data_IF_245868351632
#
_entry.id   IF_245868351632
#
_cell.length_a   1.000
_cell.length_b   1.000
_cell.length_c   1.000
_cell.angle_alpha   90.00
_cell.angle_beta   90.00
_cell.angle_gamma   90.00
#
_symmetry.space_group_name_H-M   'P 1'
#
loop_
_entity.id
_entity.type
_entity.pdbx_description
1 polymer ?
#
# COMPACT_ATOMS: atom_id res chain seq x y z
N UNK A 1 23.18 -2.79 -3.91
CA UNK A 1 23.25 -2.01 -5.48
C UNK A 1 21.91 -1.62 -5.35
N UNK A 2 21.74 -0.81 -5.96
CA UNK A 2 20.24 -0.15 -6.22
C UNK A 2 20.37 -0.95 -7.61
N UNK A 3 18.55 -1.01 -7.62
CA UNK A 3 18.71 -1.28 -9.29
C UNK A 3 17.80 0.37 -9.63
N UNK A 4 18.58 0.77 -10.78
CA UNK A 4 18.49 1.62 -11.77
C UNK A 4 17.65 1.23 -12.25
N UNK A 5 15.92 2.06 -11.77
CA UNK A 5 14.49 1.30 -12.08
C UNK A 5 13.55 2.36 -11.88
N UNK A 6 12.44 2.22 -12.65
CA UNK A 6 11.46 3.41 -12.94
C UNK A 6 10.87 3.37 -11.61
N UNK A 7 10.99 4.91 -11.40
CA UNK A 7 9.43 5.92 -10.43
C UNK A 7 8.61 5.70 -11.13
N UNK A 8 7.56 4.84 -10.59
CA UNK A 8 6.51 5.15 -11.04
C UNK A 8 5.36 5.05 -10.24
N UNK A 9 4.25 5.45 -10.24
CA UNK A 9 2.63 5.24 -9.77
C UNK A 9 1.64 5.31 -10.55
N UNK A 10 1.13 4.23 -10.36
CA UNK A 10 -0.35 4.54 -11.71
C UNK A 10 -1.54 4.02 -10.87
N UNK A 11 -2.82 5.03 -11.49
CA UNK A 11 -3.88 4.44 -10.65
C UNK A 11 -4.87 4.84 -11.63
N UNK A 12 -6.39 3.18 -12.20
CA UNK A 12 -7.54 4.14 -12.56
C UNK A 12 -6.81 4.48 -14.10
N UNK A 13 -5.54 4.14 -14.80
CA UNK A 13 -5.14 4.60 -15.99
C UNK A 13 -4.37 5.73 -15.94
N UNK A 14 -4.21 6.45 -14.87
CA UNK A 14 -3.42 7.95 -14.63
C UNK A 14 -2.16 8.05 -13.70
N UNK A 15 -1.16 8.41 -13.99
CA UNK A 15 -0.01 8.59 -12.98
C UNK A 15 0.90 9.87 -13.11
N UNK A 16 1.82 9.11 -12.62
CA UNK A 16 2.90 10.10 -12.29
C UNK A 16 4.58 9.04 -12.87
N UNK A 17 5.57 9.59 -13.65
CA UNK A 17 6.35 8.70 -13.20
C UNK A 17 7.65 9.47 -13.27
N UNK A 18 8.49 8.95 -12.17
CA UNK A 18 9.85 9.91 -11.92
C UNK A 18 10.71 10.06 -13.00
N UNK A 19 11.72 11.36 -13.16
CA UNK A 19 12.91 11.43 -14.18
C UNK A 19 13.53 12.31 -13.70
N UNK A 20 14.92 11.57 -14.58
CA UNK A 20 16.24 12.48 -14.06
C UNK A 20 16.56 11.76 -12.70
N UNK A 21 17.97 12.80 -12.52
CA UNK A 21 18.31 12.69 -10.87
C UNK A 21 17.39 12.77 -9.50
N UNK A 22 17.30 11.95 -8.96
CA UNK A 22 16.37 11.64 -7.74
C UNK A 22 17.34 11.88 -6.46
N UNK A 23 16.39 13.34 -5.79
CA UNK A 23 16.98 13.35 -4.66
C UNK A 23 16.22 12.25 -3.40
N UNK A 24 17.20 12.11 -2.76
CA UNK A 24 16.76 10.69 -1.64
C UNK A 24 17.21 10.99 -0.11
N UNK A 25 15.72 11.15 0.47
CA UNK A 25 15.54 11.05 1.74
C UNK A 25 15.05 9.19 2.36
N UNK A 26 16.03 9.21 3.74
CA UNK A 26 15.65 7.92 4.28
C UNK A 26 15.65 8.42 5.41
N UNK A 27 14.64 7.62 6.64
CA UNK A 27 14.02 8.00 7.68
C UNK A 27 14.00 6.82 8.61
N UNK A 28 14.07 6.30 9.61
CA UNK A 28 14.19 4.93 10.48
C UNK A 28 13.49 5.39 11.73
N UNK A 29 13.04 4.46 12.34
CA UNK A 29 12.80 4.68 13.71
C UNK A 29 11.13 4.74 13.79
N UNK A 30 10.10 5.08 15.18
CA UNK A 30 9.32 6.07 15.47
C UNK A 30 8.91 7.22 15.00
N UNK A 31 9.74 8.01 14.19
CA UNK A 31 10.01 9.24 14.01
C UNK A 31 9.74 9.40 12.27
N UNK A 32 9.88 8.20 11.56
CA UNK A 32 10.29 8.31 9.97
C UNK A 32 9.58 8.95 9.53
N UNK A 33 7.90 8.94 9.55
CA UNK A 33 6.60 9.83 8.98
C UNK A 33 6.95 11.43 9.38
N UNK A 34 7.22 11.62 10.50
CA UNK A 34 7.17 13.15 10.73
C UNK A 34 8.73 13.51 9.96
N UNK A 35 9.59 12.86 10.10
CA UNK A 35 11.08 13.04 9.94
C UNK A 35 10.41 13.65 7.93
N UNK A 36 9.81 12.56 7.60
CA UNK A 36 9.86 12.37 6.15
C UNK A 36 8.84 13.68 5.73
N UNK A 37 7.85 13.96 6.47
CA UNK A 37 6.97 15.17 6.49
C UNK A 37 7.87 16.61 6.26
N UNK A 38 8.80 16.79 7.54
CA UNK A 38 9.62 17.57 7.65
C UNK A 38 10.36 18.01 6.49
N UNK A 39 11.18 16.90 5.83
CA UNK A 39 11.98 16.74 4.73
C UNK A 39 11.29 17.14 3.55
N UNK A 40 10.28 16.54 3.40
CA UNK A 40 9.18 16.95 1.77
C UNK A 40 8.89 18.44 1.75
N UNK A 41 8.52 19.02 3.27
CA UNK A 41 8.06 20.48 3.15
C UNK A 41 9.76 21.16 3.22
N UNK A 42 10.45 21.02 3.33
CA UNK A 42 11.64 21.84 3.28
C UNK A 42 12.17 21.43 1.44
N UNK A 43 12.20 20.07 1.27
CA UNK A 43 12.45 20.44 -0.17
C UNK A 43 11.33 21.15 -1.44
N UNK A 44 10.12 20.94 -1.06
CA UNK A 44 9.38 21.68 -1.89
C UNK A 44 9.71 23.42 -1.44
N UNK A 45 9.46 23.87 -0.47
CA UNK A 45 10.24 25.24 -0.14
C UNK A 45 11.57 25.68 -1.13
N UNK A 46 12.55 24.69 -1.01
CA UNK A 46 13.51 24.54 -1.90
C UNK A 46 13.34 24.93 -3.20
N UNK A 47 12.76 24.05 -3.67
CA UNK A 47 12.42 23.64 -5.56
C UNK A 47 11.38 25.13 -5.88
N UNK A 48 10.64 25.53 -5.27
CA UNK A 48 9.65 26.88 -5.32
C UNK A 48 10.59 27.87 -5.33
N UNK A 49 11.53 27.93 -4.24
CA UNK A 49 12.59 28.88 -4.08
C UNK A 49 13.36 29.55 -5.51
N UNK A 50 13.44 27.97 -5.93
CA UNK A 50 14.81 28.52 -7.49
C UNK A 50 14.29 28.24 -8.58
N UNK A 51 12.51 28.83 -8.69
CA UNK A 51 11.54 29.10 -9.89
C UNK A 51 11.32 27.38 -10.56
N UNK A 52 11.72 26.59 -10.11
CA UNK A 52 11.32 25.66 -10.61
C UNK A 52 9.28 25.52 -10.93
N UNK A 53 9.27 25.13 -12.47
CA UNK A 53 8.00 25.53 -12.64
C UNK A 53 7.44 24.02 -12.61
N UNK A 54 6.26 23.76 -12.78
CA UNK A 54 5.47 22.73 -12.94
C UNK A 54 5.04 21.56 -11.53
N UNK A 55 4.39 20.80 -11.96
CA UNK A 55 3.68 19.48 -10.39
C UNK A 55 5.60 19.02 -10.03
N UNK A 56 5.56 19.05 -8.32
CA UNK A 56 6.74 18.43 -7.68
C UNK A 56 6.07 17.08 -7.29
N UNK A 57 6.54 16.06 -7.58
CA UNK A 57 6.03 14.74 -7.11
C UNK A 57 6.80 13.87 -5.93
N UNK A 58 6.68 13.32 -5.07
CA UNK A 58 7.23 12.33 -4.11
C UNK A 58 7.01 11.45 -4.23
N UNK A 59 7.46 10.08 -4.60
CA UNK A 59 7.37 8.72 -4.51
C UNK A 59 7.97 8.10 -3.04
N UNK A 60 7.20 7.54 -2.31
CA UNK A 60 7.39 7.11 -1.07
C UNK A 60 7.29 5.39 -0.67
N UNK A 61 8.03 4.71 0.01
CA UNK A 61 7.65 3.52 0.95
C UNK A 61 8.15 3.62 2.20
N UNK A 62 7.00 2.78 2.82
CA UNK A 62 7.06 3.19 4.32
C UNK A 62 7.29 1.40 4.51
N UNK A 63 7.67 0.92 5.40
CA UNK A 63 8.33 -0.35 6.02
C UNK A 63 6.47 -0.55 6.56
N UNK A 64 6.33 -1.60 7.04
CA UNK A 64 5.25 -2.06 8.08
C UNK A 64 5.76 -1.61 9.33
N UNK A 65 6.94 -2.01 9.99
CA UNK A 65 7.67 -2.06 11.17
C UNK A 65 8.26 -0.72 11.56
N UNK A 66 8.17 -0.17 11.91
CA UNK A 66 9.20 1.07 12.36
C UNK A 66 10.90 0.54 12.47
N UNK A 67 10.68 -0.39 13.23
CA UNK A 67 12.31 -0.78 13.97
C UNK A 67 12.58 -1.65 12.68
N UNK A 68 11.79 -1.57 11.34
CA UNK A 68 12.37 -1.87 10.18
C UNK A 68 13.65 -1.78 9.92
N UNK A 69 14.70 -2.62 9.54
CA UNK A 69 16.40 -2.18 8.85
C UNK A 69 15.84 -1.31 7.34
N UNK A 70 15.49 -1.62 7.11
CA UNK A 70 14.73 -1.52 5.51
C UNK A 70 14.79 0.37 5.57
N UNK A 71 14.64 0.95 6.67
CA UNK A 71 13.70 1.92 6.85
C UNK A 71 12.57 2.58 5.89
N UNK A 72 12.10 3.74 5.91
CA UNK A 72 11.15 4.50 5.01
C UNK A 72 12.63 5.19 3.99
N UNK A 73 11.43 5.75 2.69
CA UNK A 73 12.41 6.39 1.80
C UNK A 73 11.19 7.66 1.20
N UNK A 74 11.82 8.62 1.11
CA UNK A 74 11.42 9.38 0.03
C UNK A 74 12.30 9.50 -1.19
N UNK A 75 11.23 9.57 -2.58
CA UNK A 75 12.22 10.03 -3.58
C UNK A 75 11.30 11.20 -4.38
N UNK A 76 12.48 12.32 -4.61
CA UNK A 76 11.88 13.44 -5.15
C UNK A 76 12.43 13.53 -6.59
N UNK A 77 11.86 13.06 -7.66
CA UNK A 77 13.00 12.95 -9.23
C UNK A 77 13.60 14.15 -9.60
N UNK A 78 14.12 14.67 -10.18
CA UNK A 78 13.72 15.66 -10.90
C UNK A 78 12.82 16.77 -11.79
N UNK A 79 12.02 15.86 -12.58
CA UNK A 79 11.09 16.54 -12.98
C UNK A 79 9.94 14.86 -12.78
N UNK A 80 8.92 14.93 -13.03
CA UNK A 80 7.63 14.54 -12.71
C UNK A 80 7.13 14.51 -14.40
N UNK A 81 6.65 13.02 -14.60
CA UNK A 81 5.71 13.27 -16.13
C UNK A 81 4.35 12.45 -15.81
N UNK A 82 3.04 13.17 -16.04
CA UNK A 82 2.20 12.32 -15.72
C UNK A 82 1.51 11.63 -17.20
N UNK A 83 1.59 10.45 -16.55
CA UNK A 83 0.88 9.42 -17.71
C UNK A 83 -0.48 8.96 -17.61
N UNK A 84 -0.57 8.84 -18.93
CA UNK A 84 -2.36 7.68 -19.14
C UNK A 84 -2.70 6.51 -19.47
N UNK A 85 -3.22 5.79 -19.67
CA UNK A 85 -3.76 4.89 -20.34
C UNK A 85 -3.03 4.82 -21.99
N UNK A 86 -2.70 5.76 -22.50
CA UNK A 86 -1.89 5.91 -24.00
C UNK A 86 -0.46 5.16 -23.60
N UNK A 87 0.00 5.83 -22.35
CA UNK A 87 1.89 5.28 -22.52
C UNK A 87 1.75 4.21 -21.88
N UNK A 88 0.32 3.86 -20.90
CA UNK A 88 0.73 1.95 -20.71
C UNK A 88 0.36 0.93 -21.68
N UNK A 89 -0.64 1.01 -22.99
CA UNK A 89 -0.92 0.46 -23.93
C UNK A 89 1.10 0.60 -24.57
N UNK A 90 1.25 1.69 -24.74
CA UNK A 90 3.04 1.62 -25.54
C UNK A 90 4.01 0.84 -24.73
N UNK A 91 3.85 0.61 -23.60
CA UNK A 91 5.06 -0.26 -22.77
C UNK A 91 4.74 -1.86 -22.38
N UNK A 92 3.17 -2.07 -22.89
CA UNK A 92 2.76 -3.24 -22.78
C UNK A 92 2.68 -4.27 -24.10
N UNK A 93 3.34 -3.26 -25.04
CA UNK A 93 3.74 -3.95 -26.57
C UNK A 93 5.11 -4.63 -26.36
N UNK A 94 5.62 -4.25 -25.57
CA UNK A 94 7.53 -5.06 -25.48
C UNK A 94 6.76 -6.34 -25.29
N UNK A 95 7.43 -7.39 -26.88
CA UNK A 95 7.99 -8.13 -26.55
C UNK A 95 8.75 -8.92 -25.50
N UNK A 96 9.13 -8.69 -24.72
CA UNK A 96 10.18 -8.70 -23.45
C UNK A 96 9.60 -10.10 -23.15
N UNK A 97 10.53 -10.96 -23.54
CA UNK A 97 10.74 -12.47 -22.74
C UNK A 97 10.17 -12.45 -21.19
N UNK A 98 9.43 -13.52 -21.00
CA UNK A 98 9.33 -13.53 -19.27
C UNK A 98 10.69 -14.38 -18.81
N UNK A 99 11.25 -13.96 -17.45
CA UNK A 99 12.27 -14.65 -16.90
C UNK A 99 11.37 -16.11 -16.20
N UNK A 100 12.19 -17.15 -16.60
CA UNK A 100 11.95 -18.19 -15.85
C UNK A 100 12.67 -18.17 -14.31
N UNK A 101 11.51 -18.26 -13.54
CA UNK A 101 11.82 -18.15 -12.01
C UNK A 101 11.86 -19.29 -11.09
N UNK A 102 12.60 -19.89 -10.60
CA UNK A 102 12.86 -20.91 -9.47
C UNK A 102 12.25 -20.21 -8.15
N UNK A 103 11.02 -20.87 -7.88
CA UNK A 103 10.80 -20.60 -6.65
C UNK A 103 11.32 -21.40 -5.42
N UNK A 104 11.52 -20.96 -4.43
CA UNK A 104 12.34 -21.04 -2.97
C UNK A 104 11.41 -20.67 -1.85
N UNK A 105 11.24 -21.80 -1.26
CA UNK A 105 11.00 -21.13 0.47
C UNK A 105 10.71 -20.04 0.54
N UNK A 106 10.20 -19.32 1.53
CA UNK A 106 10.61 -18.16 2.55
C UNK A 106 11.15 -18.21 3.74
N UNK A 107 10.47 -17.33 4.48
CA UNK A 107 11.19 -17.41 6.03
C UNK A 107 10.90 -18.46 6.81
N UNK A 108 9.39 -18.60 6.27
CA UNK A 108 8.48 -19.80 6.97
C UNK A 108 8.36 -20.82 6.15
N UNK A 109 9.17 -21.74 7.22
CA UNK A 109 8.00 -23.08 6.74
C UNK A 109 6.60 -23.64 6.17
N UNK A 110 6.06 -24.32 5.65
CA UNK A 110 4.61 -24.37 5.96
C UNK A 110 4.11 -24.55 7.54
N UNK A 111 5.08 -25.73 7.96
CA UNK A 111 4.84 -25.89 9.26
C UNK A 111 5.19 -24.87 10.75
N UNK A 112 5.71 -24.03 10.20
CA UNK A 112 5.79 -22.94 10.53
C UNK A 112 4.67 -21.99 11.08
N UNK A 113 4.82 -21.90 9.35
CA UNK A 113 3.22 -21.18 9.17
C UNK A 113 2.11 -21.24 10.07
N UNK A 114 1.23 -22.85 10.41
CA UNK A 114 0.94 -23.26 10.84
C UNK A 114 0.84 -23.36 12.24
N UNK A 115 1.88 -23.28 12.50
CA UNK A 115 2.17 -23.08 13.57
C UNK A 115 1.84 -22.14 14.47
N UNK A 116 2.33 -20.90 13.83
CA UNK A 116 2.02 -19.56 13.97
C UNK A 116 0.25 -19.06 13.54
N UNK A 117 -0.23 -19.35 12.81
CA UNK A 117 -1.75 -19.62 12.96
C UNK A 117 -2.60 -20.03 13.76
N UNK A 118 -1.99 -21.35 14.55
CA UNK A 118 -2.73 -21.68 15.52
C UNK A 118 -2.32 -21.21 16.70
N UNK A 119 -1.17 -20.59 16.78
CA UNK A 119 -0.68 -19.54 18.37
C UNK A 119 -1.79 -18.55 18.27
N UNK A 120 -1.88 -17.91 17.23
CA UNK A 120 -2.48 -16.59 16.92
C UNK A 120 -4.20 -17.04 17.27
N UNK A 121 -4.55 -18.21 17.08
CA UNK A 121 -5.50 -18.42 16.95
C UNK A 121 -6.49 -18.78 18.39
N UNK A 122 -5.35 -19.26 19.70
CA UNK A 122 -5.33 -19.35 20.71
C UNK A 122 -5.32 -18.76 21.34
N UNK A 123 -4.30 -17.72 20.89
CA UNK A 123 -4.55 -15.66 21.16
C UNK A 123 -5.74 -15.18 21.05
N UNK A 124 -6.25 -15.73 20.20
CA UNK A 124 -7.72 -14.66 19.77
C UNK A 124 -8.92 -15.45 21.00
N UNK A 125 -8.68 -16.53 21.09
CA UNK A 125 -9.34 -17.36 22.02
C UNK A 125 -9.20 -17.40 23.22
N UNK A 126 -8.08 -17.11 23.75
CA UNK A 126 -7.81 -16.07 25.50
C UNK A 126 -8.22 -14.93 25.50
N UNK A 127 -9.09 -14.41 24.21
CA UNK A 127 -9.57 -13.07 24.62
C UNK A 127 -7.98 -11.90 24.74
N UNK A 128 -6.51 -12.38 24.35
CA UNK A 128 -5.77 -10.92 24.58
C UNK A 128 -5.52 -10.50 22.76
N UNK A 129 -6.39 -10.44 21.98
CA UNK A 129 -6.42 -10.09 20.79
C UNK A 129 -7.59 -10.59 19.98
N UNK A 130 -8.22 -9.49 19.10
CA UNK A 130 -9.86 -9.97 18.36
C UNK A 130 -9.00 -10.36 16.87
N UNK A 131 -7.77 -9.67 16.52
CA UNK A 131 -7.66 -10.19 15.12
C UNK A 131 -6.01 -9.96 15.10
N UNK A 132 -5.65 -10.61 14.01
CA UNK A 132 -4.15 -10.75 13.78
C UNK A 132 -4.42 -10.95 12.05
N UNK A 133 -3.43 -10.23 11.47
CA UNK A 133 -2.69 -10.77 10.09
C UNK A 133 -1.31 -11.25 10.00
N UNK A 134 -1.35 -12.78 9.53
CA UNK A 134 -0.04 -13.12 9.47
C UNK A 134 0.17 -12.99 7.89
N UNK A 135 1.51 -12.72 7.81
CA UNK A 135 2.17 -13.21 6.59
C UNK A 135 3.19 -14.27 6.19
N UNK A 136 3.45 -14.33 4.86
CA UNK A 136 4.50 -14.99 4.49
C UNK A 136 5.30 -14.92 2.91
N UNK A 137 6.14 -15.21 3.13
CA UNK A 137 6.94 -14.95 1.63
C UNK A 137 6.87 -15.98 1.07
N UNK A 138 7.42 -15.50 -0.49
CA UNK A 138 7.97 -16.53 -1.62
C UNK A 138 8.76 -16.39 -2.33
N UNK A 139 9.98 -16.74 -2.37
CA UNK A 139 11.70 -16.38 -2.60
C UNK A 139 11.55 -16.49 -4.21
N UNK A 140 11.56 -15.95 -5.25
CA UNK A 140 11.43 -16.26 -6.73
C UNK A 140 12.88 -15.56 -7.39
N UNK A 141 13.73 -16.88 -7.62
CA UNK A 141 15.01 -16.51 -8.93
C UNK A 141 15.11 -16.75 -9.55
N UNK A 142 15.01 -15.39 -10.94
CA UNK A 142 14.87 -15.26 -11.97
C UNK A 142 16.01 -15.78 -12.66
N UNK A 143 16.30 -16.45 -13.78
CA UNK A 143 17.34 -16.97 -14.41
C UNK A 143 17.99 -15.44 -15.31
N UNK A 144 17.17 -14.86 -15.33
CA UNK A 144 17.67 -13.53 -15.95
C UNK A 144 17.09 -12.24 -15.33
N UNK A 145 17.91 -11.52 -15.40
CA UNK A 145 17.34 -10.35 -14.98
C UNK A 145 15.77 -9.60 -15.16
N UNK A 146 15.30 -9.55 -14.58
CA UNK A 146 13.91 -9.10 -14.48
C UNK A 146 13.65 -7.12 -15.16
N UNK A 147 13.51 -7.14 -16.22
CA UNK A 147 12.70 -5.90 -16.73
C UNK A 147 11.33 -5.39 -16.12
N UNK A 148 11.54 -4.11 -15.61
CA UNK A 148 11.15 -3.84 -14.58
C UNK A 148 9.93 -3.37 -15.33
N UNK A 149 10.16 -2.48 -16.92
CA UNK A 149 9.04 -1.74 -17.08
C UNK A 149 8.14 -2.65 -18.15
N UNK A 150 8.52 -3.81 -18.64
CA UNK A 150 8.09 -4.82 -18.73
C UNK A 150 7.00 -5.47 -17.78
N UNK A 151 7.45 -5.31 -16.78
CA UNK A 151 6.66 -5.91 -15.09
C UNK A 151 5.62 -5.17 -14.87
N UNK A 152 6.05 -3.84 -14.79
CA UNK A 152 5.17 -2.78 -14.81
C UNK A 152 3.83 -2.48 -15.78
N UNK A 153 4.09 -2.77 -16.71
CA UNK A 153 3.06 -2.45 -18.03
C UNK A 153 2.52 -3.38 -18.10
N UNK A 154 2.85 -5.51 -17.96
CA UNK A 154 1.73 -6.43 -17.67
C UNK A 154 0.98 -6.11 -16.58
N UNK A 155 1.57 -5.59 -15.35
CA UNK A 155 0.67 -5.25 -14.05
C UNK A 155 -0.58 -4.61 -14.00
N UNK A 156 -0.33 -3.31 -14.80
CA UNK A 156 -1.47 -2.25 -15.05
C UNK A 156 -2.25 -3.17 -16.29
N UNK A 157 -1.98 -3.92 -17.11
CA UNK A 157 -2.76 -4.55 -18.07
C UNK A 157 -3.41 -5.46 -17.03
N UNK A 158 -3.53 -6.40 -16.44
CA UNK A 158 -4.02 -7.46 -15.49
C UNK A 158 -4.70 -6.93 -14.73
N UNK A 159 -4.45 -5.67 -13.80
CA UNK A 159 -5.01 -4.96 -12.93
C UNK A 159 -5.65 -3.97 -12.58
N UNK A 160 -6.65 -3.19 -14.10
CA UNK A 160 -6.78 -2.05 -14.65
C UNK A 160 -7.00 -1.01 -13.12
N UNK A 161 -8.04 -1.64 -12.26
CA UNK A 161 -8.49 -1.06 -10.73
C UNK A 161 -7.54 -0.70 -9.48
N UNK A 162 -6.34 -1.25 -9.64
CA UNK A 162 -5.29 -1.27 -8.51
C UNK A 162 -4.25 -0.26 -8.92
N UNK A 163 -3.41 -0.08 -7.75
CA UNK A 163 -2.54 1.22 -7.79
C UNK A 163 -1.25 0.44 -7.90
N UNK A 164 -0.83 0.36 -9.19
CA UNK A 164 0.49 -0.37 -9.51
C UNK A 164 1.67 0.62 -9.52
N UNK A 165 2.91 0.47 -8.65
CA UNK A 165 4.16 1.42 -8.13
C UNK A 165 4.91 0.29 -8.90
N UNK A 166 6.43 1.11 -8.65
CA UNK A 166 7.40 1.31 -8.36
C UNK A 166 8.15 2.46 -7.69
N UNK A 167 8.81 1.66 -6.56
CA UNK A 167 9.71 2.59 -5.56
C UNK A 167 10.87 1.97 -4.87
N UNK A 168 11.84 2.26 -5.20
CA UNK A 168 13.37 1.73 -5.04
C UNK A 168 13.52 0.39 -4.90
N UNK A 169 13.05 -0.20 -6.23
CA UNK A 169 12.65 -1.55 -6.43
C UNK A 169 11.47 -2.08 -5.79
N UNK A 170 10.82 -1.58 -5.34
CA UNK A 170 9.80 -2.17 -4.57
C UNK A 170 8.39 -2.01 -5.74
N UNK A 171 8.16 -3.04 -6.47
CA UNK A 171 7.23 -3.60 -7.78
C UNK A 171 6.01 -3.84 -7.03
N UNK A 172 4.94 -3.74 -7.09
CA UNK A 172 3.50 -4.51 -6.97
C UNK A 172 1.89 -3.82 -7.46
N UNK A 173 1.21 -4.43 -7.60
CA UNK A 173 -0.52 -3.76 -8.02
C UNK A 173 -1.24 -3.92 -7.03
N UNK A 174 -1.42 -3.02 -5.91
CA UNK A 174 -2.59 -2.89 -4.81
C UNK A 174 -3.56 -2.55 -4.94
N UNK A 175 -4.82 -3.36 -4.81
CA UNK A 175 -5.96 -3.23 -4.75
C UNK A 175 -6.61 -1.46 -3.59
N UNK A 176 -5.79 -2.07 -2.54
CA UNK A 176 -6.35 -1.38 -1.36
C UNK A 176 -5.68 -0.03 -1.63
N UNK A 177 -6.35 1.34 -1.23
CA UNK A 177 -6.21 2.78 -1.05
C UNK A 177 -6.25 2.89 0.11
N UNK A 178 -5.01 2.73 0.94
CA UNK A 178 -4.94 3.55 2.52
C UNK A 178 -5.52 4.70 2.44
N UNK A 179 -4.84 5.84 1.60
CA UNK A 179 -5.40 7.10 1.46
C UNK A 179 -5.13 7.76 -0.06
N UNK A 180 -6.10 8.71 0.08
CA UNK A 180 -5.79 9.65 -1.31
C UNK A 180 -6.50 10.68 -0.59
N UNK A 181 -5.50 12.26 -0.83
CA UNK A 181 -6.12 13.73 -0.44
C UNK A 181 -5.86 14.19 -1.54
N UNK A 182 -7.24 14.82 -1.98
CA UNK A 182 -7.62 15.58 -3.23
C UNK A 182 -8.49 16.80 -2.61
N UNK A 183 -7.74 18.22 -2.72
CA UNK A 183 -8.78 19.36 -2.63
C UNK A 183 -9.08 19.43 -0.87
N UNK A 184 -8.36 19.02 -0.17
CA UNK A 184 -9.28 18.78 1.11
C UNK A 184 -9.65 17.34 1.73
N UNK A 185 -10.20 16.81 0.50
CA UNK A 185 -10.86 15.41 0.96
C UNK A 185 -10.18 14.73 0.87
N UNK A 186 -10.34 13.42 2.05
CA UNK A 186 -9.56 12.40 2.25
C UNK A 186 -10.71 11.24 1.79
N UNK A 187 -9.51 10.28 0.91
CA UNK A 187 -10.66 9.11 0.41
C UNK A 187 -9.70 7.59 0.94
N UNK A 188 -10.85 6.91 1.80
CA UNK A 188 -9.46 5.62 1.68
C UNK A 188 -10.56 4.54 1.21
N UNK A 189 -9.87 3.07 0.70
CA UNK A 189 -10.62 1.97 0.59
C UNK A 189 -9.94 0.68 1.89
N UNK A 190 -10.78 0.08 2.35
CA UNK A 190 -10.52 -0.82 3.43
C UNK A 190 -11.27 -2.01 2.91
N UNK A 191 -10.46 -2.74 2.65
CA UNK A 191 -10.61 -4.32 2.09
C UNK A 191 -10.08 -5.50 3.30
N UNK A 192 -11.17 -6.12 3.73
CA UNK A 192 -10.92 -7.55 4.73
C UNK A 192 -11.95 -8.14 4.46
N UNK A 193 -11.89 -9.45 4.51
CA UNK A 193 -12.40 -10.80 4.16
C UNK A 193 -12.11 -10.84 2.47
N UNK A 194 -12.12 -12.04 2.51
CA UNK A 194 -11.52 -12.59 0.93
C UNK A 194 -12.03 -13.97 0.78
N UNK A 195 -12.79 -14.04 -0.76
CA UNK A 195 -13.14 -15.47 -0.96
C UNK A 195 -12.81 -15.62 -2.61
N UNK A 196 -12.61 -17.03 -2.82
CA UNK A 196 -12.92 -16.94 -4.43
C UNK A 196 -13.50 -16.17 -5.41
N UNK A 197 -13.62 -16.32 -6.64
CA UNK A 197 -14.50 -14.86 -7.30
C UNK A 197 -15.97 -15.63 -7.16
N UNK A 198 -16.03 -17.21 -6.85
CA UNK A 198 -17.77 -17.72 -7.27
C UNK A 198 -17.85 -17.72 -6.31
N UNK A 199 -17.31 -17.26 -5.07
CA UNK A 199 -17.79 -16.92 -3.71
C UNK A 199 -18.29 -15.81 -3.24
N UNK A 200 -18.64 -14.87 -3.64
CA UNK A 200 -18.96 -13.02 -3.56
C UNK A 200 -19.98 -13.42 -2.67
N UNK A 201 -21.36 -13.62 -2.73
CA UNK A 201 -22.35 -13.81 -1.87
C UNK A 201 -22.23 -14.58 -0.69
N UNK A 202 -21.10 -15.47 -0.51
CA UNK A 202 -20.93 -16.06 0.73
C UNK A 202 -20.17 -15.33 1.45
N UNK A 203 -19.19 -14.70 0.98
CA UNK A 203 -18.47 -13.70 1.69
C UNK A 203 -19.37 -12.62 2.37
N UNK A 204 -20.58 -12.05 1.54
CA UNK A 204 -21.40 -11.27 2.22
C UNK A 204 -22.23 -11.52 3.49
N UNK A 205 -22.58 -13.01 3.09
CA UNK A 205 -23.49 -13.37 4.12
C UNK A 205 -22.42 -14.67 5.63
N UNK A 206 -20.92 -14.09 5.25
CA UNK A 206 -20.42 -14.91 6.87
C UNK A 206 -20.18 -13.83 7.29
N UNK A 207 -20.72 -14.09 8.85
CA UNK A 207 -20.47 -13.61 9.69
C UNK A 207 -19.23 -13.42 10.21
N UNK A 208 -18.31 -14.21 10.27
CA UNK A 208 -16.63 -14.15 10.57
C UNK A 208 -16.14 -12.88 9.57
N UNK A 209 -16.34 -12.91 8.38
CA UNK A 209 -15.88 -11.89 7.33
C UNK A 209 -16.37 -10.62 7.71
N UNK A 210 -17.88 -10.37 7.84
CA UNK A 210 -18.10 -9.39 8.61
C UNK A 210 -17.90 -8.79 9.80
N UNK A 211 -17.54 -9.54 10.53
CA UNK A 211 -16.94 -9.21 11.66
C UNK A 211 -15.86 -8.42 11.87
N UNK A 212 -14.85 -9.02 10.87
CA UNK A 212 -13.00 -8.67 10.56
C UNK A 212 -13.47 -7.84 9.92
N UNK A 213 -14.04 -7.65 8.28
CA UNK A 213 -14.26 -5.96 8.54
C UNK A 213 -14.90 -5.13 8.85
N UNK A 214 -15.87 -5.23 10.01
CA UNK A 214 -15.95 -3.82 10.90
C UNK A 214 -14.36 -3.92 11.39
N UNK A 215 -13.75 -4.73 11.73
CA UNK A 215 -12.95 -4.19 13.15
C UNK A 215 -11.89 -3.51 12.13
N UNK A 216 -11.72 -3.97 10.69
CA UNK A 216 -10.73 -2.73 9.98
C UNK A 216 -11.59 -1.89 9.39
N UNK A 217 -12.38 -1.76 9.66
CA UNK A 217 -13.05 -0.27 8.95
C UNK A 217 -13.28 0.90 10.07
N UNK A 218 -13.44 0.04 11.59
CA UNK A 218 -13.16 0.53 12.60
C UNK A 218 -12.16 1.75 13.21
N UNK A 219 -10.55 0.64 12.87
CA UNK A 219 -9.64 0.80 13.16
C UNK A 219 -9.15 2.19 12.31
N UNK A 220 -9.69 2.23 10.87
CA UNK A 220 -9.54 3.57 9.96
C UNK A 220 -10.26 4.82 10.35
N UNK A 221 -11.23 4.11 10.87
CA UNK A 221 -12.76 5.70 11.08
C UNK A 221 -12.10 5.77 12.66
N UNK A 222 -11.30 5.67 13.66
CA UNK A 222 -10.49 5.97 14.92
C UNK A 222 -9.15 6.70 14.36
N UNK A 223 -9.07 5.88 14.03
CA UNK A 223 -7.55 6.16 13.39
C UNK A 223 -7.66 7.78 12.77
N UNK A 224 -8.35 8.28 12.25
CA UNK A 224 -8.75 9.62 11.44
C UNK A 224 -9.26 10.48 11.76
N UNK A 225 -10.13 10.31 12.93
CA UNK A 225 -11.04 11.51 13.43
C UNK A 225 -10.50 12.49 14.38
N UNK A 226 -9.64 12.08 14.94
CA UNK A 226 -8.79 13.07 15.27
C UNK A 226 -8.37 14.07 13.99
N UNK A 227 -8.26 13.72 13.27
CA UNK A 227 -7.45 14.62 11.71
C UNK A 227 -8.28 15.16 10.95
N UNK A 228 -9.85 15.05 10.80
CA UNK A 228 -10.61 15.10 10.36
C UNK A 228 -11.85 15.86 10.98
N UNK A 229 -12.95 16.63 9.89
CA UNK A 229 -13.85 17.46 10.48
C UNK A 229 -15.03 17.06 10.07
N UNK A 230 -15.27 16.04 9.25
CA UNK A 230 -16.87 15.12 8.84
C UNK A 230 -15.69 13.97 8.55
N UNK A 231 -16.51 12.78 8.75
CA UNK A 231 -16.02 11.28 8.07
C UNK A 231 -17.25 10.54 7.50
N UNK A 232 -17.51 10.05 6.48
CA UNK A 232 -18.87 8.99 6.33
C UNK A 232 -18.09 7.85 5.48
N UNK A 233 -18.75 6.69 6.02
CA UNK A 233 -18.57 5.35 5.15
C UNK A 233 -19.49 5.13 4.04
N UNK A 234 -19.11 4.30 3.20
CA UNK A 234 -20.41 3.50 2.50
C UNK A 234 -20.75 2.22 3.42
N UNK A 235 -22.02 1.69 3.13
CA UNK A 235 -22.07 0.31 3.57
C UNK A 235 -21.44 -0.79 2.54
N UNK A 236 -20.88 -2.22 3.73
CA UNK A 236 -19.84 -2.97 3.34
C UNK A 236 -20.67 -3.13 1.64
N UNK A 237 -19.57 -2.73 0.46
CA UNK A 237 -20.19 -4.19 -0.48
C UNK A 237 -18.78 -5.38 -1.13
N UNK A 238 -19.40 -5.82 -2.14
CA UNK A 238 -18.07 -6.86 -2.54
C UNK A 238 -17.48 -6.54 -4.20
N UNK A 239 -16.14 -6.31 -3.79
CA UNK A 239 -15.36 -5.71 -4.70
C UNK A 239 -14.97 -6.98 -5.76
N UNK A 240 -15.25 -6.95 -6.73
CA UNK A 240 -14.45 -7.86 -7.50
C UNK A 240 -13.64 -7.76 -7.98
N UNK A 241 -12.21 -8.92 -8.22
CA UNK A 241 -10.88 -8.78 -8.93
C UNK A 241 -10.80 -9.69 -9.40
N UNK A 242 -9.34 -9.72 -10.74
CA UNK A 242 -9.55 -10.82 -11.40
C UNK A 242 -9.47 -12.23 -11.07
N UNK A 243 -8.93 -12.48 -9.19
CA UNK A 243 -8.83 -13.82 -9.03
C UNK A 243 -9.48 -13.86 -7.90
N UNK A 244 -9.54 -13.13 -7.48
CA UNK A 244 -10.74 -12.77 -5.85
C UNK A 244 -11.67 -12.05 -5.62
N UNK A 245 -12.29 -12.25 -4.34
CA UNK A 245 -13.66 -10.84 -3.85
C UNK A 245 -13.00 -10.38 -2.74
N UNK A 246 -13.68 -9.40 -2.18
CA UNK A 246 -13.30 -8.69 -1.04
C UNK A 246 -14.58 -7.97 -0.54
N UNK A 247 -14.78 -7.99 0.77
CA UNK A 247 -15.56 -6.83 1.31
C UNK A 247 -14.77 -5.58 1.33
N UNK A 248 -15.58 -4.73 1.07
CA UNK A 248 -14.44 -3.18 1.13
C UNK A 248 -15.67 -2.37 1.80
N UNK A 249 -15.04 -1.16 2.17
CA UNK A 249 -15.84 0.24 1.97
C UNK A 249 -15.44 0.99 1.94
N UNK A 250 -15.54 1.90 1.04
CA UNK A 250 -15.23 3.13 1.14
C UNK A 250 -15.80 4.19 2.06
N UNK A 251 -14.35 5.05 2.57
CA UNK A 251 -14.13 6.22 3.89
C UNK A 251 -13.87 7.44 2.86
N UNK A 252 -14.70 8.93 3.11
CA UNK A 252 -15.05 9.85 2.89
C UNK A 252 -14.65 10.76 4.50
N UNK A 253 -13.83 11.58 3.80
CA UNK A 253 -13.48 12.65 4.87
C UNK A 253 -13.26 14.41 4.71
N UNK A 254 -13.47 14.76 5.39
CA UNK A 254 -12.82 16.26 5.35
C UNK A 254 -11.57 16.90 6.19
N UNK A 255 -10.59 16.83 5.52
CA UNK A 255 -9.51 16.93 6.31
C UNK A 255 -9.29 18.31 6.92
N UNK A 256 -9.15 18.19 8.25
CA UNK A 256 -8.72 19.56 8.73
C UNK A 256 -7.76 20.54 8.82
N UNK A 257 -7.81 21.78 9.11
CA UNK A 257 -6.68 22.54 8.51
C UNK A 257 -5.35 22.13 8.99
N UNK A 258 -4.43 22.39 8.19
CA UNK A 258 -2.80 22.21 8.98
C UNK A 258 -2.56 20.48 9.11
N UNK A 259 -3.80 19.36 8.89
CA UNK A 259 -3.13 18.16 8.48
C UNK A 259 -2.38 18.16 7.00
N UNK A 260 -0.91 16.97 7.18
CA UNK A 260 -0.48 16.55 6.10
C UNK A 260 -0.63 15.52 5.80
N UNK A 261 -0.92 15.03 4.74
CA UNK A 261 -0.94 13.62 4.33
C UNK A 261 0.00 12.50 4.69
N UNK A 262 1.26 12.48 4.90
CA UNK A 262 2.10 11.82 5.77
C UNK A 262 1.77 11.66 7.42
N UNK A 263 1.02 12.76 8.13
CA UNK A 263 0.61 12.62 9.11
C UNK A 263 -0.57 11.73 8.85
N UNK A 264 -1.55 11.84 8.08
CA UNK A 264 -2.82 11.02 8.02
C UNK A 264 -2.44 9.77 8.06
N UNK A 265 -1.40 9.34 6.75
CA UNK A 265 -0.98 7.92 6.66
C UNK A 265 -0.22 7.31 8.16
N UNK A 266 0.65 8.21 8.60
CA UNK A 266 0.97 8.03 9.95
C UNK A 266 -0.20 7.67 11.04
N UNK A 267 -0.89 8.30 11.22
CA UNK A 267 -2.23 7.83 11.96
C UNK A 267 -2.32 6.40 11.29
N UNK A 268 -2.95 6.44 9.87
CA UNK A 268 -3.73 5.12 9.58
C UNK A 268 -2.30 3.80 9.78
N UNK A 269 -0.93 3.98 9.12
CA UNK A 269 -0.31 3.02 9.46
C UNK A 269 0.21 2.41 10.38
N UNK A 270 -0.21 1.01 10.66
CA UNK A 270 -0.99 -0.32 9.92
C UNK A 270 -2.30 -0.02 10.15
N UNK A 271 -3.06 -0.12 9.16
CA UNK A 271 -4.90 -0.36 9.96
C UNK A 271 -4.46 -1.80 10.10
N UNK A 272 -5.86 -2.55 11.01
CA UNK A 272 -6.50 -3.67 11.34
C UNK A 272 -6.75 -4.59 9.91
N UNK A 273 -6.72 -3.93 8.32
CA UNK A 273 -6.30 -5.08 7.85
C UNK A 273 -5.03 -5.92 7.48
N UNK A 274 -4.33 -5.24 7.55
CA UNK A 274 -2.66 -6.03 7.31
C UNK A 274 -2.16 -6.21 9.31
N UNK A 275 -2.73 -5.50 9.82
CA UNK A 275 -2.04 -6.11 11.03
C UNK A 275 -3.02 -6.78 12.16
N UNK A 276 -3.65 -5.64 12.79
CA UNK A 276 -4.90 -6.49 13.80
C UNK A 276 -5.51 -5.88 14.58
N UNK A 277 -5.96 -5.86 15.29
CA UNK A 277 -6.98 -5.15 16.59
C UNK A 277 -6.76 -6.06 18.12
N UNK A 278 -6.56 -5.27 19.67
CA UNK A 278 -5.85 -4.09 18.87
C UNK A 278 -4.40 -3.78 18.48
N UNK A 279 -3.91 -2.80 18.16
CA UNK A 279 -3.13 -2.30 17.34
C UNK A 279 -1.84 -2.88 17.87
N UNK A 280 -1.64 -2.87 19.25
CA UNK A 280 -0.61 -2.71 19.68
C UNK A 280 0.18 -4.33 19.80
N UNK A 281 -1.03 -4.63 20.23
CA UNK A 281 -1.11 -6.36 20.67
C UNK A 281 -0.99 -7.51 19.07
N UNK A 282 -1.68 -6.97 18.49
CA UNK A 282 -1.27 -7.81 17.41
C UNK A 282 0.06 -7.55 16.86
N UNK A 283 0.86 -5.82 16.18
CA UNK A 283 1.70 -5.83 16.42
C UNK A 283 3.49 -6.52 17.24
N UNK A 284 3.01 -6.96 18.17
CA UNK A 284 3.98 -7.44 19.47
C UNK A 284 3.80 -9.05 19.29
N UNK A 285 2.45 -9.86 18.01
CA UNK A 285 2.65 -10.58 18.02
C UNK A 285 3.14 -11.61 16.83
N UNK A 286 3.20 -10.44 15.44
CA UNK A 286 3.69 -10.80 14.09
C UNK A 286 4.48 -10.56 14.50
#
# INVERSE_FOLDING_TARGET
MLLDGPTVFVRGGRGWIGEGPTTRGEFAGGGAFREAADWWRATMNARRATGQEGPIVAFAAFPFDAASPAGAILLVPASARAVDDAWIGEQGGSGARRPHAALLPGAMTRGDYQAAVAATSAAIRAGRLEKAVLARDVVAVPDEPVDLDALIARLVAAHPGASVFCVDGLVGASPETLLAVHGGVATARVLAGTAGREEAEALLESDKDRREHALAVRSVVEALAPHVRALQTTEPYVLEQPHLTHLATDVTAEVADGSDVLALVAALHPTAAVAGTPRAAALDLI
#
